data_IF_887823372806
#
_entry.id   IF_887823372806
#
_cell.length_a   1.000
_cell.length_b   1.000
_cell.length_c   1.000
_cell.angle_alpha   90.00
_cell.angle_beta   90.00
_cell.angle_gamma   90.00
#
_symmetry.space_group_name_H-M   'P 1'
#
loop_
_entity.id
_entity.type
_entity.pdbx_description
1 polymer ?
#
# COMPACT_ATOMS: atom_id res chain seq x y z
N UNK A 1 21.51 -14.77 6.42
CA UNK A 1 20.52 -14.06 7.88
C UNK A 1 20.84 -12.56 7.59
N UNK A 2 19.79 -12.02 7.36
CA UNK A 2 19.62 -10.78 6.76
C UNK A 2 18.88 -10.06 8.27
N UNK A 3 19.59 -9.53 8.34
CA UNK A 3 19.11 -8.82 9.91
C UNK A 3 18.79 -7.78 9.50
N UNK A 4 17.51 -8.06 10.15
CA UNK A 4 16.39 -6.80 9.86
C UNK A 4 16.74 -5.67 11.09
N UNK A 5 17.16 -4.26 11.44
CA UNK A 5 17.22 -3.77 12.18
C UNK A 5 16.09 -3.30 12.95
N UNK A 6 15.29 -3.67 14.00
CA UNK A 6 14.09 -3.44 14.86
C UNK A 6 14.24 -2.00 15.32
N UNK A 7 15.46 -1.41 15.66
CA UNK A 7 15.44 0.14 15.91
C UNK A 7 15.10 0.88 15.37
N UNK A 8 14.59 0.85 13.80
CA UNK A 8 14.21 1.81 12.40
C UNK A 8 13.06 1.92 12.81
N UNK A 9 12.21 0.85 13.36
CA UNK A 9 10.82 1.27 13.79
C UNK A 9 10.08 1.48 15.17
N UNK A 10 11.06 1.65 15.68
CA UNK A 10 10.77 2.56 17.45
C UNK A 10 10.61 3.97 16.76
N UNK A 11 10.79 4.70 15.89
CA UNK A 11 10.41 5.55 15.10
C UNK A 11 9.35 5.83 14.68
N UNK A 12 8.32 4.84 14.34
CA UNK A 12 6.60 4.92 14.94
C UNK A 12 6.32 4.96 15.94
N UNK A 13 5.66 6.30 16.15
CA UNK A 13 5.24 6.92 17.34
C UNK A 13 3.66 7.49 16.99
N UNK A 14 2.89 8.43 17.75
CA UNK A 14 1.82 8.68 17.50
C UNK A 14 1.89 10.17 16.89
N UNK A 15 3.14 10.43 16.52
CA UNK A 15 2.76 11.74 15.81
C UNK A 15 3.09 11.77 14.08
N UNK A 16 3.96 10.06 14.07
CA UNK A 16 4.11 9.38 12.54
C UNK A 16 2.66 9.22 12.08
N UNK A 17 1.98 8.69 13.23
CA UNK A 17 0.37 7.91 13.02
C UNK A 17 -0.68 9.23 12.92
N UNK A 18 -0.33 10.06 13.63
CA UNK A 18 -1.16 11.40 13.16
C UNK A 18 -0.76 11.87 11.70
N UNK A 19 0.39 11.85 11.52
CA UNK A 19 0.93 12.73 10.08
C UNK A 19 0.38 11.62 8.77
N UNK A 20 0.17 10.42 9.31
CA UNK A 20 0.02 9.79 8.34
C UNK A 20 -1.65 9.87 8.09
N UNK A 21 -2.45 10.10 9.16
CA UNK A 21 -3.83 10.10 9.51
C UNK A 21 -4.30 11.44 8.32
N UNK A 22 -3.88 12.63 8.86
CA UNK A 22 -4.19 13.53 8.03
C UNK A 22 -3.97 13.86 6.42
N UNK A 23 -2.65 12.78 5.59
CA UNK A 23 -2.62 12.95 4.27
C UNK A 23 -3.42 11.92 3.87
N UNK A 24 -4.27 10.79 4.59
CA UNK A 24 -5.02 9.90 3.82
C UNK A 24 -6.49 10.57 3.86
N UNK A 25 -6.92 10.39 2.27
CA UNK A 25 -8.23 10.45 1.74
C UNK A 25 -9.59 9.22 1.69
N UNK A 26 -10.11 9.68 1.09
CA UNK A 26 -11.11 8.52 0.75
C UNK A 26 -12.17 7.40 1.64
N UNK A 27 -12.76 6.68 0.87
CA UNK A 27 -14.17 5.98 1.67
C UNK A 27 -13.37 4.54 2.74
N UNK A 28 -13.90 3.95 3.54
CA UNK A 28 -13.82 3.22 4.13
C UNK A 28 -13.55 1.89 3.62
N UNK A 29 -12.83 0.81 4.47
CA UNK A 29 -12.83 -0.72 3.98
C UNK A 29 -14.07 -1.30 4.89
N UNK A 30 -14.26 -2.53 4.68
CA UNK A 30 -15.29 -3.26 5.10
C UNK A 30 -16.10 -2.72 6.49
N UNK A 31 -14.88 -1.52 7.41
CA UNK A 31 -15.96 -1.35 8.79
C UNK A 31 -16.61 -0.09 8.33
N UNK A 32 -16.38 0.13 7.27
CA UNK A 32 -16.94 1.76 6.48
C UNK A 32 -16.79 2.81 7.20
N UNK A 33 -15.52 2.69 8.30
CA UNK A 33 -14.69 3.93 8.65
C UNK A 33 -14.01 4.81 7.65
N UNK A 34 -14.36 5.95 7.22
CA UNK A 34 -12.95 6.80 6.10
C UNK A 34 -12.14 7.42 6.99
N UNK A 35 -11.62 8.36 6.00
CA UNK A 35 -10.61 9.04 6.12
C UNK A 35 -10.37 9.97 7.06
N UNK A 36 -11.85 10.85 7.23
CA UNK A 36 -12.20 11.69 7.95
C UNK A 36 -12.58 11.27 9.13
N UNK A 37 -13.55 10.29 9.84
CA UNK A 37 -13.60 9.52 10.75
C UNK A 37 -11.99 9.73 11.21
N UNK A 38 -11.00 8.87 11.06
CA UNK A 38 -9.76 8.04 11.51
C UNK A 38 -9.20 9.44 11.74
N UNK A 39 -8.85 10.57 11.12
CA UNK A 39 -8.55 11.92 11.05
C UNK A 39 -9.29 12.58 12.67
N UNK A 40 -10.34 12.84 12.49
CA UNK A 40 -11.31 13.42 13.60
C UNK A 40 -10.71 12.28 14.80
N UNK A 41 -10.55 10.97 14.84
CA UNK A 41 -10.62 10.56 16.19
C UNK A 41 -8.82 10.51 16.72
N UNK A 42 -7.81 10.34 15.89
CA UNK A 42 -6.71 10.81 15.79
C UNK A 42 -6.19 12.50 16.07
N UNK A 43 -6.70 13.63 15.47
CA UNK A 43 -6.07 14.08 15.17
C UNK A 43 -6.70 15.33 15.90
N UNK A 44 -7.58 15.26 15.87
CA UNK A 44 -9.50 16.38 16.87
C UNK A 44 -8.14 17.11 18.32
N UNK A 45 -8.42 18.01 18.44
CA UNK A 45 -7.90 18.55 19.77
C UNK A 45 -9.50 18.26 20.83
N UNK A 46 -10.27 17.75 20.34
CA UNK A 46 -11.68 17.38 20.86
C UNK A 46 -11.47 16.12 21.96
N UNK A 47 -10.57 15.10 21.57
CA UNK A 47 -10.00 13.96 21.77
C UNK A 47 -8.72 13.92 22.52
N UNK A 48 -8.09 15.17 22.66
CA UNK A 48 -6.93 15.23 23.62
C UNK A 48 -5.73 13.81 24.02
N UNK A 49 -5.86 13.14 24.80
CA UNK A 49 -5.32 12.24 25.43
C UNK A 49 -5.56 11.09 24.98
N UNK A 50 -7.11 11.01 24.23
CA UNK A 50 -7.40 9.82 23.80
C UNK A 50 -7.01 9.39 22.63
N UNK A 51 -7.46 10.46 21.70
CA UNK A 51 -6.83 10.47 20.75
C UNK A 51 -4.86 10.37 20.43
N UNK A 52 -3.96 10.52 21.39
CA UNK A 52 -2.65 10.52 21.87
C UNK A 52 -2.83 8.79 22.00
N UNK A 53 -3.65 8.72 22.91
CA UNK A 53 -3.25 6.79 23.50
C UNK A 53 -3.84 5.78 22.09
N UNK A 54 -4.98 6.53 21.44
CA UNK A 54 -5.13 5.94 20.16
C UNK A 54 -4.07 5.31 18.92
N UNK A 55 -3.79 6.79 19.18
CA UNK A 55 -2.37 7.01 17.99
C UNK A 55 -0.79 6.03 18.66
N UNK A 56 -0.97 5.91 19.63
CA UNK A 56 0.12 5.19 20.57
C UNK A 56 0.14 3.59 19.98
N UNK A 57 -1.76 3.26 20.46
CA UNK A 57 -1.35 1.96 20.34
C UNK A 57 -1.74 1.10 19.05
N UNK A 58 -2.14 2.40 17.68
CA UNK A 58 -1.71 2.42 16.29
C UNK A 58 -0.32 1.51 15.97
N UNK A 59 0.99 2.51 16.86
CA UNK A 59 2.08 2.49 16.35
C UNK A 59 2.60 1.52 17.00
N UNK A 60 2.08 0.93 18.10
CA UNK A 60 2.74 -0.35 18.72
C UNK A 60 2.03 -1.39 18.04
N UNK A 61 1.04 -1.24 17.17
CA UNK A 61 0.66 -2.61 16.50
C UNK A 61 1.37 -2.10 15.02
N UNK A 62 1.67 -0.85 14.46
CA UNK A 62 2.60 -0.54 13.24
C UNK A 62 4.00 -1.40 13.16
N UNK A 63 4.82 -1.07 14.68
CA UNK A 63 5.70 -1.72 15.15
C UNK A 63 6.03 -3.06 15.05
N UNK A 64 4.90 -4.08 15.62
CA UNK A 64 4.74 -5.53 15.69
C UNK A 64 4.63 -6.07 14.38
N UNK A 65 3.43 -5.47 13.21
CA UNK A 65 3.54 -5.70 11.93
C UNK A 65 4.40 -5.75 11.04
N UNK A 66 5.69 -5.20 11.44
CA UNK A 66 7.53 -4.56 10.75
C UNK A 66 8.14 -5.38 11.46
N UNK A 67 7.88 -6.30 12.82
CA UNK A 67 8.98 -7.61 13.28
C UNK A 67 8.93 -8.17 13.63
N UNK A 68 7.27 -8.55 13.59
CA UNK A 68 6.91 -9.62 14.12
C UNK A 68 6.00 -10.56 13.03
N UNK A 69 6.24 -11.68 12.96
CA UNK A 69 4.97 -12.81 11.99
C UNK A 69 3.93 -12.94 12.88
N UNK A 70 2.79 -12.45 11.94
CA UNK A 70 1.27 -12.55 12.79
C UNK A 70 0.53 -13.61 12.17
N UNK A 71 0.24 -14.52 13.29
CA UNK A 71 -1.00 -15.42 12.54
C UNK A 71 -2.02 -14.77 11.94
N UNK A 72 -2.60 -15.03 10.74
CA UNK A 72 -3.72 -14.10 9.54
C UNK A 72 -4.44 -14.26 10.49
N UNK A 73 -5.03 -14.92 11.11
CA UNK A 73 -6.47 -14.97 11.75
C UNK A 73 -6.61 -13.55 12.75
N UNK A 74 -5.60 -13.51 13.53
CA UNK A 74 -5.57 -12.12 14.17
C UNK A 74 -5.64 -11.04 13.41
N UNK A 75 -5.09 -10.68 12.55
CA UNK A 75 -4.76 -9.77 10.87
C UNK A 75 -5.76 -9.81 10.20
N UNK A 76 -6.78 -10.80 9.84
CA UNK A 76 -7.59 -11.33 9.01
C UNK A 76 -8.82 -9.82 8.69
N UNK A 77 -9.31 -9.35 9.86
CA UNK A 77 -10.23 -8.48 9.47
C UNK A 77 -9.25 -7.27 8.92
N UNK A 78 -8.14 -6.68 9.40
CA UNK A 78 -7.72 -5.58 8.99
C UNK A 78 -7.06 -5.57 7.68
N UNK A 79 -6.60 -6.61 7.55
CA UNK A 79 -6.16 -6.85 5.65
C UNK A 79 -7.50 -7.32 4.72
N UNK A 80 -8.91 -7.28 5.39
CA UNK A 80 -9.79 -7.55 4.48
C UNK A 80 -9.93 -6.13 3.88
N UNK A 81 -10.81 -6.27 2.36
CA UNK A 81 -11.24 -5.43 1.56
C UNK A 81 -12.84 -5.26 1.19
N UNK A 82 -13.04 -4.48 0.88
CA UNK A 82 -14.63 -4.03 0.08
C UNK A 82 -14.37 -3.95 -1.13
N UNK A 83 -15.23 -4.78 -1.63
CA UNK A 83 -15.28 -5.13 -3.37
C UNK A 83 -16.21 -3.75 -4.18
N UNK A 84 -15.69 -2.94 -4.72
CA UNK A 84 -15.90 -2.07 -5.87
C UNK A 84 -16.62 -2.24 -7.11
N UNK A 85 -17.84 -2.59 -7.57
CA UNK A 85 -17.58 -2.55 -9.13
C UNK A 85 -17.76 -1.63 -9.98
N UNK A 86 -16.11 -0.94 -10.59
CA UNK A 86 -16.51 -0.25 -11.63
C UNK A 86 -17.07 -0.28 -13.19
N UNK A 87 -18.13 0.75 -13.68
CA UNK A 87 -18.52 -0.17 -15.49
C UNK A 87 -17.13 0.64 -15.77
N UNK A 88 -16.94 0.03 -17.04
CA UNK A 88 -15.41 0.77 -17.85
C UNK A 88 -16.31 1.39 -19.08
N UNK A 89 -15.75 1.30 -19.66
CA UNK A 89 -16.32 2.37 -21.20
C UNK A 89 -16.98 1.60 -22.21
N UNK A 90 -16.07 0.19 -22.14
CA UNK A 90 -16.85 -1.27 -22.64
C UNK A 90 -17.69 -1.86 -22.41
N UNK A 91 -18.57 -1.33 -21.01
CA UNK A 91 -19.63 -1.78 -20.79
C UNK A 91 -18.78 -3.09 -19.58
N UNK A 92 -17.58 -3.01 -19.80
CA UNK A 92 -16.94 -4.35 -18.70
C UNK A 92 -17.09 -3.97 -17.45
N UNK A 93 -16.88 -4.94 -16.76
CA UNK A 93 -16.58 -4.40 -14.78
C UNK A 93 -14.92 -4.35 -14.34
N UNK A 94 -14.84 -3.64 -13.84
CA UNK A 94 -13.01 -3.49 -13.05
C UNK A 94 -13.59 -3.41 -11.66
N UNK A 95 -13.49 -4.97 -10.72
CA UNK A 95 -13.66 -4.87 -9.57
C UNK A 95 -12.09 -4.03 -8.71
N UNK A 96 -12.74 -2.96 -8.13
CA UNK A 96 -12.01 -2.72 -6.64
C UNK A 96 -12.00 -3.10 -5.79
N UNK A 97 -10.87 -3.29 -4.82
CA UNK A 97 -10.93 -3.89 -3.77
C UNK A 97 -10.39 -2.63 -2.47
N UNK A 98 -11.33 -1.85 -2.13
CA UNK A 98 -10.92 -1.01 -1.04
C UNK A 98 -10.45 -1.39 0.48
N UNK A 99 -9.15 -1.22 0.55
CA UNK A 99 -8.65 -1.72 2.57
C UNK A 99 -9.13 -1.03 3.03
N UNK A 100 -8.74 -1.40 4.34
CA UNK A 100 -9.17 -1.01 5.74
C UNK A 100 -8.70 0.57 5.55
N UNK A 101 -9.00 1.70 5.92
CA UNK A 101 -8.64 2.69 6.07
C UNK A 101 -7.36 2.63 7.56
N UNK A 102 -7.75 2.10 8.33
CA UNK A 102 -6.54 1.64 9.31
C UNK A 102 -5.35 1.19 8.87
N UNK A 103 -5.21 0.00 8.11
CA UNK A 103 -4.54 -0.65 7.25
C UNK A 103 -3.53 0.68 6.16
N UNK A 104 -4.32 1.50 5.84
CA UNK A 104 -3.87 2.12 5.21
C UNK A 104 -2.77 3.59 5.85
N UNK A 105 -3.25 3.63 7.31
CA UNK A 105 -2.77 4.42 7.84
C UNK A 105 -1.37 4.11 7.98
N UNK A 106 -1.56 3.02 8.51
CA UNK A 106 -0.58 2.22 8.72
C UNK A 106 0.72 1.62 7.87
N UNK A 107 0.36 1.69 6.31
CA UNK A 107 1.02 1.39 5.18
C UNK A 107 1.67 2.89 5.12
N UNK A 108 1.20 3.51 5.17
CA UNK A 108 1.74 4.89 5.02
C UNK A 108 2.83 5.67 6.07
N UNK A 109 2.37 5.18 7.32
CA UNK A 109 3.61 5.26 8.28
C UNK A 109 5.05 4.45 8.03
N UNK A 110 4.77 3.37 7.85
CA UNK A 110 5.78 2.49 7.45
C UNK A 110 6.83 3.00 6.78
N UNK A 111 5.49 3.27 5.05
CA UNK A 111 6.41 3.36 3.75
C UNK A 111 7.14 4.92 4.29
N UNK A 112 6.62 5.70 4.32
CA UNK A 112 7.13 7.12 5.29
C UNK A 112 8.79 7.13 5.74
N UNK A 113 8.31 6.13 7.21
CA UNK A 113 9.62 5.80 7.34
C UNK A 113 10.75 5.12 6.90
N UNK A 114 10.52 3.69 5.82
CA UNK A 114 11.35 3.12 4.88
C UNK A 114 11.40 3.84 3.15
N UNK A 115 11.43 5.36 3.65
CA UNK A 115 11.30 6.02 2.18
C UNK A 115 12.55 6.09 1.47
N UNK A 116 13.70 6.30 2.42
CA UNK A 116 14.88 5.82 1.63
C UNK A 116 15.34 4.59 1.26
N UNK A 117 15.37 3.45 1.98
CA UNK A 117 15.24 1.81 1.76
C UNK A 117 14.48 1.58 0.18
N UNK A 118 13.42 2.05 0.44
CA UNK A 118 12.58 1.91 -0.74
C UNK A 118 13.29 2.48 -2.38
N UNK A 119 13.32 3.59 -1.93
CA UNK A 119 14.43 4.67 -2.88
C UNK A 119 15.81 3.72 -3.52
N UNK A 120 16.24 3.77 -2.43
CA UNK A 120 17.74 2.36 -2.86
C UNK A 120 16.95 1.25 -3.60
N UNK A 121 16.25 0.52 -3.34
CA UNK A 121 15.67 -0.58 -3.87
C UNK A 121 14.85 -0.15 -5.20
N UNK A 122 14.53 1.05 -5.10
CA UNK A 122 13.73 0.29 -6.72
C UNK A 122 14.93 1.22 -7.77
N UNK A 123 15.66 1.70 -7.65
CA UNK A 123 17.09 2.35 -8.19
C UNK A 123 16.56 3.21 -8.94
N UNK A 124 17.79 3.79 -9.64
CA UNK A 124 17.43 4.87 -10.20
C UNK A 124 16.68 5.20 -11.57
N UNK A 125 16.60 3.94 -12.49
CA UNK A 125 15.20 3.82 -13.25
C UNK A 125 14.04 3.91 -12.98
N UNK A 126 14.17 3.81 -11.80
CA UNK A 126 12.00 3.86 -11.25
C UNK A 126 11.96 5.28 -11.07
N UNK A 127 11.77 5.95 -11.92
CA UNK A 127 11.29 7.76 -11.43
C UNK A 127 10.19 7.81 -10.70
N UNK A 128 8.92 7.24 -10.87
CA UNK A 128 8.07 6.96 -10.17
C UNK A 128 7.86 6.67 -8.69
N UNK A 129 8.94 6.23 -7.85
CA UNK A 129 8.94 5.55 -6.75
C UNK A 129 9.14 6.80 -5.66
N UNK A 130 8.54 7.73 -5.24
CA UNK A 130 8.67 8.74 -4.28
C UNK A 130 9.62 9.87 -5.07
N UNK A 131 9.97 10.23 -6.44
CA UNK A 131 10.71 11.15 -7.12
C UNK A 131 9.53 12.23 -6.87
N UNK A 132 9.97 13.53 -6.30
CA UNK A 132 8.92 14.59 -6.81
C UNK A 132 9.04 15.08 -8.53
N UNK A 133 8.04 15.24 -8.98
CA UNK A 133 8.22 15.70 -10.67
C UNK A 133 8.74 14.10 -11.35
N UNK A 134 9.01 13.34 -11.15
CA UNK A 134 9.73 11.74 -11.49
C UNK A 134 8.73 11.45 -12.61
N UNK A 135 7.48 11.81 -13.01
CA UNK A 135 6.73 11.12 -14.41
C UNK A 135 7.27 12.30 -15.29
N UNK A 136 7.34 13.43 -14.88
CA UNK A 136 7.46 15.08 -16.00
C UNK A 136 8.95 14.20 -16.02
N UNK A 137 9.86 14.49 -15.56
CA UNK A 137 11.49 14.16 -15.82
C UNK A 137 11.70 12.81 -16.59
N UNK A 138 10.68 11.87 -16.61
CA UNK A 138 10.67 10.75 -17.13
C UNK A 138 10.39 11.21 -19.12
N UNK A 139 9.10 11.67 -18.85
CA UNK A 139 8.84 12.73 -20.48
C UNK A 139 9.10 12.76 -20.94
N UNK A 140 9.89 13.94 -20.01
CA UNK A 140 11.33 15.10 -20.92
C UNK A 140 12.11 13.86 -21.54
N UNK A 141 13.29 13.93 -20.63
CA UNK A 141 13.90 12.66 -21.08
C UNK A 141 13.69 11.46 -22.34
N UNK A 142 12.24 10.70 -22.27
CA UNK A 142 12.25 10.30 -23.29
C UNK A 142 11.92 11.16 -24.68
N UNK A 143 11.56 12.31 -24.86
CA UNK A 143 11.39 13.36 -25.53
C UNK A 143 12.88 13.57 -25.93
N UNK A 144 13.71 13.84 -24.83
CA UNK A 144 15.11 14.36 -25.45
C UNK A 144 15.80 13.32 -26.17
N UNK A 145 15.67 11.94 -25.81
CA UNK A 145 16.21 10.85 -26.54
C UNK A 145 16.11 10.50 -27.63
N UNK A 146 14.81 10.39 -28.19
CA UNK A 146 13.50 10.58 -29.32
C UNK A 146 14.39 11.65 -30.50
N UNK A 147 14.20 12.75 -30.23
CA UNK A 147 14.35 13.77 -30.45
C UNK A 147 15.69 14.21 -30.38
N UNK A 148 16.83 13.09 -30.32
CA UNK A 148 18.37 13.10 -30.66
C UNK A 148 18.59 12.04 -31.31
N UNK A 149 19.02 11.97 -32.94
CA UNK A 149 18.94 11.21 -34.04
C UNK A 149 19.36 9.65 -33.41
N UNK A 150 19.92 9.50 -32.31
CA UNK A 150 20.64 8.63 -32.18
C UNK A 150 19.83 6.95 -31.49
N UNK A 151 17.89 7.71 -31.53
CA UNK A 151 17.40 7.04 -30.66
C UNK A 151 16.33 6.76 -31.83
N UNK A 152 16.34 5.41 -32.39
CA UNK A 152 15.73 4.68 -33.81
C UNK A 152 14.02 4.50 -33.61
N UNK A 153 13.88 3.82 -32.54
CA UNK A 153 12.30 3.42 -31.94
C UNK A 153 12.23 3.58 -30.50
N UNK A 154 10.94 3.74 -29.97
CA UNK A 154 10.30 3.76 -28.82
C UNK A 154 9.65 2.92 -28.19
N UNK A 155 9.59 1.97 -27.43
CA UNK A 155 8.95 0.46 -27.03
C UNK A 155 8.22 0.98 -25.99
N UNK A 156 6.61 1.12 -26.26
CA UNK A 156 6.00 1.35 -25.02
C UNK A 156 5.40 -0.40 -24.40
N UNK A 157 5.43 -0.40 -22.97
CA UNK A 157 5.15 -1.81 -22.28
C UNK A 157 4.06 -1.64 -21.41
N UNK A 158 2.55 -1.79 -21.51
CA UNK A 158 1.79 -1.86 -21.06
C UNK A 158 1.41 -3.57 -20.17
N UNK A 159 1.46 -3.82 -19.21
CA UNK A 159 1.04 -4.78 -18.66
C UNK A 159 -0.36 -4.90 -17.80
N UNK A 160 -1.00 -5.80 -18.52
CA UNK A 160 -2.28 -6.12 -18.94
C UNK A 160 -3.08 -6.86 -17.32
N UNK A 161 -3.71 -6.24 -16.37
CA UNK A 161 -3.95 -6.36 -14.92
C UNK A 161 -2.61 -6.62 -14.20
N UNK A 162 -1.98 -5.87 -14.30
CA UNK A 162 -0.75 -6.08 -13.45
C UNK A 162 -0.50 -6.34 -12.06
N UNK A 163 -1.47 -5.58 -11.00
CA UNK A 163 -1.23 -5.59 -9.59
C UNK A 163 -2.75 -6.71 -9.28
N UNK A 164 -3.18 -7.80 -10.19
CA UNK A 164 -3.84 -8.71 -10.12
C UNK A 164 -2.94 -10.18 -10.49
N UNK A 165 -2.49 -9.78 -11.53
CA UNK A 165 -1.50 -11.00 -11.99
C UNK A 165 -0.04 -11.09 -11.54
N UNK A 166 0.22 -10.38 -10.31
CA UNK A 166 1.70 -10.14 -9.63
C UNK A 166 1.74 -11.50 -8.86
N UNK A 167 2.68 -12.70 -9.61
CA UNK A 167 3.17 -13.65 -8.35
C UNK A 167 3.83 -12.87 -6.88
N UNK A 168 2.76 -13.10 -5.95
CA UNK A 168 3.31 -12.75 -4.75
C UNK A 168 4.26 -13.12 -3.80
N UNK A 169 4.28 -14.29 -3.92
CA UNK A 169 5.81 -15.18 -3.28
C UNK A 169 6.95 -14.66 -3.83
N UNK A 170 7.01 -14.68 -5.50
CA UNK A 170 8.15 -13.95 -6.30
C UNK A 170 8.52 -12.57 -5.73
N UNK A 171 7.46 -11.64 -5.80
CA UNK A 171 7.24 -10.54 -4.99
C UNK A 171 8.10 -10.32 -3.63
N UNK A 172 7.55 -11.07 -2.72
CA UNK A 172 7.72 -11.48 -1.24
C UNK A 172 9.41 -11.84 -1.25
N UNK A 173 9.93 -12.75 -2.14
CA UNK A 173 11.15 -13.05 -1.72
C UNK A 173 11.96 -12.25 -2.43
N UNK A 174 11.73 -11.76 -3.64
CA UNK A 174 12.33 -10.11 -4.08
C UNK A 174 12.81 -9.32 -2.86
N UNK A 175 11.48 -8.73 -2.94
CA UNK A 175 11.73 -7.77 -1.49
C UNK A 175 12.27 -8.51 -0.39
N UNK A 176 12.54 -9.34 0.35
CA UNK A 176 13.28 -9.72 1.04
C UNK A 176 15.22 -9.96 0.94
N UNK A 177 15.41 -9.65 -0.24
CA UNK A 177 16.90 -9.00 -0.77
C UNK A 177 16.75 -7.76 -1.00
N UNK A 178 16.17 -7.15 -1.40
CA UNK A 178 16.14 -5.74 -2.21
C UNK A 178 16.06 -5.04 -0.90
N UNK A 179 14.70 -5.07 -0.48
CA UNK A 179 14.47 -4.30 0.35
C UNK A 179 14.29 -4.56 2.01
N UNK A 180 15.11 -5.50 2.86
CA UNK A 180 14.61 -6.59 4.21
C UNK A 180 13.71 -5.53 4.77
N UNK A 181 14.01 -4.28 5.05
CA UNK A 181 13.49 -3.81 6.30
C UNK A 181 11.56 -4.06 5.98
N UNK A 182 11.34 -3.88 4.74
CA UNK A 182 9.58 -3.91 4.25
C UNK A 182 9.17 -5.17 4.17
N UNK A 183 10.14 -6.54 4.15
CA UNK A 183 9.76 -7.45 4.07
C UNK A 183 8.53 -8.03 4.80
N UNK A 184 9.10 -8.41 6.01
CA UNK A 184 7.96 -8.61 7.64
C UNK A 184 7.10 -7.80 7.70
N UNK A 185 6.60 -6.52 7.13
CA UNK A 185 5.64 -6.06 6.51
C UNK A 185 4.45 -6.52 5.58
N UNK A 186 5.18 -6.73 4.73
CA UNK A 186 4.26 -7.00 3.43
C UNK A 186 4.47 -8.42 3.32
N UNK A 187 4.68 -9.15 3.94
CA UNK A 187 4.52 -10.76 4.07
C UNK A 187 3.15 -10.79 5.37
N UNK A 188 3.32 -10.27 6.02
CA UNK A 188 1.69 -10.09 7.04
C UNK A 188 0.57 -10.01 6.27
N UNK A 189 1.20 -8.57 5.50
CA UNK A 189 0.11 -7.93 4.46
C UNK A 189 -0.48 -9.01 3.28
N UNK A 190 0.15 -10.01 2.64
CA UNK A 190 0.34 -10.12 1.28
C UNK A 190 0.12 -11.66 1.19
N UNK A 191 1.20 -12.57 2.11
CA UNK A 191 1.24 -13.99 2.04
C UNK A 191 0.06 -14.87 2.27
N UNK A 192 -1.15 -13.87 2.75
CA UNK A 192 -2.85 -14.82 2.70
C UNK A 192 -2.91 -14.17 1.55
N UNK A 193 -4.71 -14.68 1.04
CA UNK A 193 -5.25 -14.06 0.43
C UNK A 193 -6.36 -13.23 1.35
N UNK A 194 -6.61 -11.83 0.86
CA UNK A 194 -7.48 -10.90 1.53
C UNK A 194 -8.42 -11.65 1.61
N UNK A 195 -9.41 -11.25 2.76
CA UNK A 195 -10.97 -11.91 3.23
C UNK A 195 -11.49 -10.87 2.42
N UNK A 196 -12.54 -11.38 1.07
CA UNK A 196 -13.32 -10.06 0.57
C UNK A 196 -14.51 -9.71 1.19
N UNK A 197 -14.95 -9.29 1.98
CA UNK A 197 -15.93 -8.77 2.80
C UNK A 197 -16.70 -8.50 1.63
N UNK A 198 -18.11 -8.97 1.84
CA UNK A 198 -19.07 -8.51 0.34
C UNK A 198 -20.25 -8.15 1.32
N UNK A 199 -20.58 -6.95 0.53
CA UNK A 199 -21.85 -6.33 0.71
C UNK A 199 -22.78 -7.02 0.02
N UNK A 200 -24.09 -6.72 0.46
CA UNK A 200 -25.31 -7.50 -0.55
C UNK A 200 -25.25 -7.69 -2.10
N UNK A 201 -24.38 -7.13 -3.07
CA UNK A 201 -24.03 -7.28 -4.57
C UNK A 201 -22.71 -8.07 -4.95
N UNK A 202 -22.59 -9.05 -3.84
CA UNK A 202 -22.03 -10.56 -3.92
C UNK A 202 -21.92 -11.43 -4.93
N UNK A 203 -23.48 -11.41 -5.83
CA UNK A 203 -23.43 -12.46 -7.02
C UNK A 203 -22.58 -12.31 -8.10
N UNK A 204 -22.30 -10.56 -8.10
CA UNK A 204 -21.01 -10.39 -9.16
C UNK A 204 -19.83 -11.40 -8.99
N UNK A 205 -19.54 -11.76 -7.60
CA UNK A 205 -17.86 -12.15 -7.21
C UNK A 205 -18.15 -13.74 -7.37
N UNK A 206 -18.86 -14.58 -8.14
CA UNK A 206 -19.32 -15.94 -8.29
C UNK A 206 -18.26 -16.23 -10.05
N UNK A 207 -17.87 -14.83 -10.68
CA UNK A 207 -16.95 -15.10 -11.56
C UNK A 207 -15.33 -15.39 -11.60
N UNK A 208 -15.31 -16.81 -11.69
CA UNK A 208 -14.03 -17.26 -11.49
C UNK A 208 -12.81 -16.91 -12.54
N UNK A 209 -11.79 -15.98 -11.69
CA UNK A 209 -10.72 -14.84 -12.29
C UNK A 209 -9.86 -16.19 -13.55
N UNK A 210 -10.06 -17.30 -13.20
CA UNK A 210 -9.47 -18.23 -14.61
C UNK A 210 -10.26 -17.61 -15.87
N UNK A 211 -10.67 -16.53 -16.12
CA UNK A 211 -11.60 -16.24 -17.05
C UNK A 211 -11.58 -14.75 -17.73
N UNK A 212 -10.60 -13.79 -17.01
CA UNK A 212 -10.41 -12.25 -17.25
C UNK A 212 -8.80 -12.19 -17.73
#
# INVERSE_FOLDING_TARGET
NIIVQPVIFEKIDSDAISKSAQNIHGSGGPTRIDADTWKNMICSKAHGSEGLQLGDEIASLSKRLCSEEIPYEHISSLMSCRLVPLKKLDNSVRPVGIGETLRRIISKAVVSMLKQDILCASGCLQTCAGLEGGIEAAVHSMREIFENNQCEAVILIDAENAFNRLNRQVALKNIKQICPNLHQFLSNSYSNPANRGCSKFCEVSRIPINHI
#
